data_IF_741964074720
#
_entry.id   IF_741964074720
#
_cell.length_a   1.000
_cell.length_b   1.000
_cell.length_c   1.000
_cell.angle_alpha   90.00
_cell.angle_beta   90.00
_cell.angle_gamma   90.00
#
_symmetry.space_group_name_H-M   'P 1'
#
loop_
_entity.id
_entity.type
_entity.pdbx_description
1 polymer ?
#
# COMPACT_ATOMS: atom_id res chain seq x y z
N UNK A 1 -52.91 -54.35 -13.55
CA UNK A 1 -51.71 -54.18 -13.64
C UNK A 1 -50.94 -53.34 -14.34
N UNK A 2 -51.03 -53.40 -15.88
CA UNK A 2 -50.00 -52.30 -16.43
C UNK A 2 -51.02 -50.57 -16.52
N UNK A 3 -52.02 -50.63 -16.65
CA UNK A 3 -52.74 -49.11 -16.11
C UNK A 3 -52.31 -48.49 -14.81
N UNK A 4 -52.01 -49.24 -13.87
CA UNK A 4 -51.19 -48.88 -12.67
C UNK A 4 -49.88 -48.28 -12.40
N UNK A 5 -48.93 -49.01 -13.22
CA UNK A 5 -48.08 -48.33 -13.74
C UNK A 5 -47.94 -47.61 -14.15
N UNK A 6 -49.09 -47.33 -15.37
CA UNK A 6 -48.97 -45.99 -16.19
C UNK A 6 -49.05 -44.87 -15.21
N UNK A 7 -49.98 -45.44 -14.47
CA UNK A 7 -50.59 -44.26 -13.47
C UNK A 7 -49.59 -43.59 -12.72
N UNK A 8 -49.10 -44.37 -11.90
CA UNK A 8 -47.40 -44.16 -11.22
C UNK A 8 -46.14 -43.83 -11.68
N UNK A 9 -45.73 -44.04 -12.69
CA UNK A 9 -45.07 -42.95 -13.81
C UNK A 9 -45.53 -41.58 -14.20
N UNK A 10 -45.99 -41.66 -15.03
CA UNK A 10 -47.36 -40.57 -14.77
C UNK A 10 -47.36 -39.36 -13.88
N UNK A 11 -47.97 -39.67 -12.39
CA UNK A 11 -47.42 -38.96 -11.17
C UNK A 11 -46.11 -38.93 -10.93
N UNK A 12 -44.98 -39.87 -11.15
CA UNK A 12 -43.30 -39.63 -10.82
C UNK A 12 -42.93 -38.77 -11.74
N UNK A 13 -43.26 -38.74 -13.15
CA UNK A 13 -43.28 -37.27 -14.41
C UNK A 13 -43.53 -36.20 -13.16
N UNK A 14 -44.71 -36.01 -13.38
CA UNK A 14 -45.80 -35.04 -12.30
C UNK A 14 -44.74 -33.82 -11.29
N UNK A 15 -44.58 -35.19 -10.17
CA UNK A 15 -43.49 -34.88 -9.21
C UNK A 15 -42.39 -34.41 -9.71
N UNK A 16 -41.52 -34.87 -10.62
CA UNK A 16 -40.19 -34.48 -11.15
C UNK A 16 -39.78 -33.43 -12.18
N UNK A 17 -41.62 -32.92 -12.96
CA UNK A 17 -41.42 -31.64 -13.48
C UNK A 17 -41.67 -30.66 -12.17
N UNK A 18 -42.48 -30.38 -11.42
CA UNK A 18 -42.65 -29.70 -10.73
C UNK A 18 -41.40 -28.93 -9.66
N UNK A 19 -40.67 -30.29 -9.51
CA UNK A 19 -39.36 -30.15 -8.42
C UNK A 19 -37.90 -29.85 -9.62
N UNK A 20 -38.16 -29.82 -11.05
CA UNK A 20 -37.18 -28.97 -11.61
C UNK A 20 -37.52 -27.60 -11.95
N UNK A 21 -38.84 -27.25 -12.20
CA UNK A 21 -39.83 -25.47 -12.02
C UNK A 21 -38.93 -25.00 -10.73
N UNK A 22 -39.18 -25.66 -9.49
CA UNK A 22 -38.51 -24.91 -8.41
C UNK A 22 -37.03 -25.19 -7.99
N UNK A 23 -36.29 -25.86 -8.92
CA UNK A 23 -35.25 -25.98 -8.79
C UNK A 23 -34.70 -24.66 -9.71
N UNK A 24 -35.02 -24.79 -11.12
CA UNK A 24 -34.91 -23.53 -12.11
C UNK A 24 -35.14 -22.08 -11.43
N UNK A 25 -36.16 -22.05 -10.77
CA UNK A 25 -36.80 -20.53 -9.97
C UNK A 25 -35.58 -20.17 -8.60
N UNK A 26 -35.20 -21.02 -8.19
CA UNK A 26 -34.17 -21.17 -7.19
C UNK A 26 -32.75 -20.42 -8.09
N UNK A 27 -32.50 -21.57 -8.87
CA UNK A 27 -30.98 -20.84 -9.76
C UNK A 27 -31.46 -19.53 -10.62
N UNK A 28 -32.40 -19.49 -11.10
CA UNK A 28 -32.52 -18.12 -11.11
C UNK A 28 -32.33 -16.88 -10.35
N UNK A 29 -33.41 -17.00 -9.07
CA UNK A 29 -33.17 -16.24 -7.90
C UNK A 29 -31.94 -15.96 -7.18
N UNK A 30 -30.81 -17.07 -7.20
CA UNK A 30 -29.81 -17.01 -6.88
C UNK A 30 -28.64 -16.57 -7.77
N UNK A 31 -28.82 -16.47 -9.13
CA UNK A 31 -28.31 -15.83 -10.09
C UNK A 31 -28.64 -14.19 -9.96
N UNK A 32 -30.01 -13.78 -9.89
CA UNK A 32 -30.16 -12.34 -9.26
C UNK A 32 -29.40 -11.91 -8.69
N UNK A 33 -29.62 -12.69 -7.22
CA UNK A 33 -28.47 -12.12 -5.68
C UNK A 33 -27.44 -12.18 -6.24
N UNK A 34 -26.44 -12.80 -7.05
CA UNK A 34 -25.39 -13.09 -7.74
C UNK A 34 -24.53 -11.63 -8.04
N UNK A 35 -25.90 -11.57 -8.78
CA UNK A 35 -25.60 -10.54 -10.09
C UNK A 35 -25.44 -8.95 -8.93
N UNK A 36 -26.92 -8.63 -8.43
CA UNK A 36 -26.78 -8.04 -7.21
C UNK A 36 -25.32 -7.22 -6.68
N UNK A 37 -25.52 -8.79 -5.84
CA UNK A 37 -24.13 -8.38 -5.06
C UNK A 37 -22.99 -7.74 -5.48
N UNK A 38 -22.87 -8.29 -7.11
CA UNK A 38 -20.96 -8.33 -7.53
C UNK A 38 -21.58 -6.77 -8.18
N UNK A 39 -23.10 -6.12 -8.09
CA UNK A 39 -22.80 -4.79 -8.43
C UNK A 39 -22.69 -4.10 -7.47
N UNK A 40 -23.32 -3.96 -6.27
CA UNK A 40 -23.15 -3.40 -4.81
C UNK A 40 -21.16 -3.19 -4.22
N UNK A 41 -20.75 -4.49 -4.40
CA UNK A 41 -19.34 -4.93 -4.19
C UNK A 41 -18.70 -4.10 -5.07
N UNK A 42 -18.80 -3.55 -6.46
CA UNK A 42 -17.84 -2.93 -7.61
C UNK A 42 -18.51 -1.45 -7.13
N UNK A 43 -19.36 -1.45 -6.53
CA UNK A 43 -19.61 0.36 -6.46
C UNK A 43 -18.80 0.71 -5.37
N UNK A 44 -19.01 -0.23 -3.88
CA UNK A 44 -17.94 -0.12 -2.51
C UNK A 44 -16.87 -0.16 -3.06
N UNK A 45 -15.90 -0.73 -3.65
CA UNK A 45 -14.93 -0.96 -3.98
C UNK A 45 -14.18 0.51 -4.80
N UNK A 46 -15.29 1.03 -5.25
CA UNK A 46 -14.44 2.22 -6.26
C UNK A 46 -15.09 3.34 -5.68
N UNK A 47 -15.68 3.14 -4.61
CA UNK A 47 -15.65 4.41 -3.72
C UNK A 47 -14.50 4.45 -2.88
N UNK A 48 -14.49 2.67 -2.34
CA UNK A 48 -12.50 2.86 -1.70
C UNK A 48 -11.80 3.91 -2.37
N UNK A 49 -11.63 3.15 -3.51
CA UNK A 49 -10.26 3.21 -4.63
C UNK A 49 -10.49 5.11 -4.96
N UNK A 50 -11.42 5.85 -4.73
CA UNK A 50 -11.86 7.03 -4.87
C UNK A 50 -11.09 7.35 -3.47
N UNK A 51 -11.80 7.21 -2.37
CA UNK A 51 -11.56 7.54 -1.02
C UNK A 51 -10.10 7.64 -0.76
N UNK A 52 -8.99 6.30 -1.03
CA UNK A 52 -7.51 5.74 -1.05
C UNK A 52 -6.73 7.01 -1.79
N UNK A 53 -7.12 7.37 -2.86
CA UNK A 53 -6.62 8.01 -3.93
C UNK A 53 -6.75 9.77 -3.54
N UNK A 54 -7.96 9.96 -2.83
CA UNK A 54 -7.38 11.10 -2.12
C UNK A 54 -6.81 11.45 -0.92
N UNK A 55 -6.86 10.29 -0.37
CA UNK A 55 -5.69 10.63 0.48
C UNK A 55 -4.62 10.69 0.70
N UNK A 56 -4.30 10.02 -0.56
CA UNK A 56 -2.24 9.95 -1.20
C UNK A 56 -2.59 11.40 -1.86
N UNK A 57 -3.32 11.71 -2.82
CA UNK A 57 -3.36 13.09 -2.77
C UNK A 57 -3.13 14.40 -1.96
N UNK A 58 -3.87 14.38 -1.04
CA UNK A 58 -3.93 15.50 -0.16
C UNK A 58 -2.39 15.44 0.68
N UNK A 59 -2.27 13.71 0.96
CA UNK A 59 -0.49 13.82 1.82
C UNK A 59 0.36 14.17 0.50
N UNK A 60 0.25 13.96 -0.45
CA UNK A 60 1.73 14.03 -1.48
C UNK A 60 1.53 15.97 -1.33
N UNK A 61 0.20 16.23 -1.49
CA UNK A 61 0.16 17.56 -2.09
C UNK A 61 0.62 18.63 -0.86
N UNK A 62 0.08 18.00 0.27
CA UNK A 62 1.09 18.60 1.87
C UNK A 62 2.64 18.51 1.77
N UNK A 63 3.09 17.32 1.66
CA UNK A 63 4.41 17.30 1.83
C UNK A 63 5.36 18.06 0.46
N UNK A 64 4.56 17.90 -0.78
CA UNK A 64 4.88 19.31 -1.34
C UNK A 64 5.00 20.43 -1.00
N UNK A 65 4.19 20.54 -0.64
CA UNK A 65 4.03 22.28 -0.05
C UNK A 65 5.01 22.54 0.78
N UNK A 66 5.44 21.76 1.60
CA UNK A 66 6.42 21.87 2.71
C UNK A 66 7.99 21.20 2.84
N UNK A 67 8.11 20.55 1.34
CA UNK A 67 9.28 20.21 1.29
C UNK A 67 9.73 21.37 -0.50
N UNK A 68 8.48 21.67 -1.25
CA UNK A 68 9.08 22.52 -2.33
C UNK A 68 10.11 23.77 -2.48
N UNK A 69 10.56 24.13 -1.40
CA UNK A 69 11.47 25.28 -1.42
C UNK A 69 12.61 24.80 -0.99
N UNK A 70 13.36 23.97 -1.60
CA UNK A 70 14.26 23.08 -1.49
C UNK A 70 14.76 22.47 -2.79
N UNK A 71 16.21 23.36 -2.81
CA UNK A 71 16.81 22.65 -3.80
C UNK A 71 17.48 21.29 -4.39
N UNK A 72 17.37 20.61 -2.91
CA UNK A 72 18.12 19.53 -2.61
C UNK A 72 16.83 18.36 -2.67
N UNK A 73 15.44 18.34 -2.99
CA UNK A 73 14.79 17.38 -3.09
C UNK A 73 14.08 17.66 -4.14
N UNK A 74 13.67 16.46 -4.75
CA UNK A 74 13.37 16.39 -6.33
C UNK A 74 12.09 15.66 -6.28
N UNK A 75 11.25 16.24 -6.63
CA UNK A 75 9.63 15.09 -6.87
C UNK A 75 9.52 14.42 -7.97
N UNK A 76 9.65 12.99 -7.95
CA UNK A 76 9.70 12.04 -9.14
C UNK A 76 7.85 11.17 -9.04
N UNK A 77 7.08 12.12 -9.19
CA UNK A 77 5.48 10.82 -9.22
C UNK A 77 4.87 11.04 -7.96
N UNK A 78 5.28 10.26 -7.21
CA UNK A 78 4.45 9.96 -5.53
C UNK A 78 5.77 9.73 -4.49
N UNK A 79 7.21 10.16 -5.25
CA UNK A 79 8.54 9.57 -4.23
C UNK A 79 8.83 10.90 -4.23
N UNK A 80 9.71 11.50 -2.74
CA UNK A 80 10.75 12.49 -2.90
C UNK A 80 11.86 11.77 -3.06
N UNK A 81 12.59 12.79 -3.35
CA UNK A 81 14.62 11.89 -3.82
C UNK A 81 14.86 13.40 -3.36
N UNK A 82 15.96 13.05 -2.20
CA UNK A 82 17.10 13.62 -1.58
C UNK A 82 18.75 13.04 -1.88
N UNK A 83 19.05 14.01 -2.16
CA UNK A 83 20.44 14.12 -2.57
C UNK A 83 21.20 13.23 -1.49
N UNK A 84 21.75 12.23 -1.51
CA UNK A 84 22.34 11.44 -0.49
C UNK A 84 23.82 12.38 0.30
N UNK A 85 24.44 13.45 -0.40
CA UNK A 85 25.46 13.92 0.05
C UNK A 85 24.98 15.02 1.23
N UNK A 86 23.61 15.15 1.05
CA UNK A 86 22.72 16.10 2.06
C UNK A 86 22.66 15.31 3.17
N UNK A 87 22.31 14.26 3.19
CA UNK A 87 22.20 13.42 4.57
C UNK A 87 23.33 12.87 4.94
N UNK A 88 24.00 12.45 4.37
CA UNK A 88 25.19 11.05 4.88
C UNK A 88 26.79 11.67 4.00
N UNK A 89 27.69 11.78 5.00
CA UNK A 89 29.20 11.74 4.36
C UNK A 89 29.74 10.72 3.60
N UNK A 90 30.51 10.64 2.61
CA UNK A 90 30.66 9.32 1.78
C UNK A 90 31.07 8.22 2.36
N UNK A 91 30.24 6.88 2.02
CA UNK A 91 30.78 5.70 2.35
C UNK A 91 30.26 5.44 3.89
N UNK A 92 29.34 6.51 4.76
CA UNK A 92 28.57 6.70 5.58
C UNK A 92 27.24 6.44 5.71
N UNK A 93 26.31 5.82 6.55
CA UNK A 93 25.15 5.42 6.93
C UNK A 93 24.76 7.13 8.18
N UNK A 94 25.54 7.25 8.64
CA UNK A 94 24.94 7.91 9.92
C UNK A 94 24.65 9.26 9.36
N UNK A 95 23.29 10.00 10.00
CA UNK A 95 22.82 11.24 9.38
C UNK A 95 23.61 12.26 9.79
N UNK A 96 24.24 13.13 8.93
CA UNK A 96 25.21 14.37 9.72
C UNK A 96 24.15 15.31 10.19
N UNK A 97 24.30 16.44 10.90
CA UNK A 97 23.75 17.44 11.59
C UNK A 97 22.95 18.39 10.73
N UNK A 98 23.34 18.34 9.31
CA UNK A 98 22.80 19.01 8.29
C UNK A 98 21.46 18.37 7.63
N UNK A 99 21.62 17.05 7.89
CA UNK A 99 20.89 16.08 7.53
C UNK A 99 19.25 15.87 8.42
N UNK A 100 20.21 15.63 9.68
CA UNK A 100 19.13 15.85 10.94
C UNK A 100 17.92 16.90 10.96
N UNK A 101 18.45 18.34 10.96
CA UNK A 101 17.61 19.41 10.54
C UNK A 101 16.50 19.35 9.35
N UNK A 102 16.85 18.48 8.10
CA UNK A 102 15.92 18.36 7.65
C UNK A 102 15.07 17.31 7.83
N UNK A 103 15.60 16.31 8.02
CA UNK A 103 14.80 15.17 8.34
C UNK A 103 13.82 15.35 9.78
N UNK A 104 13.82 16.19 10.72
CA UNK A 104 13.08 16.37 12.37
C UNK A 104 12.09 17.61 11.11
N UNK A 105 12.00 18.49 9.79
CA UNK A 105 10.75 18.71 9.43
C UNK A 105 10.22 17.82 8.44
N UNK A 106 10.72 16.26 8.13
CA UNK A 106 9.79 15.81 7.24
C UNK A 106 9.57 15.14 8.20
N UNK A 107 10.08 14.69 9.38
CA UNK A 107 8.78 14.02 10.69
C UNK A 107 7.90 14.86 10.65
N UNK A 108 7.71 15.30 11.47
CA UNK A 108 6.85 16.47 11.81
C UNK A 108 5.94 16.76 11.07
N UNK A 109 5.81 16.95 9.46
CA UNK A 109 4.90 16.37 8.55
C UNK A 109 4.27 15.28 8.16
N UNK A 110 4.83 14.28 8.58
CA UNK A 110 4.48 12.76 8.68
C UNK A 110 3.48 12.85 9.91
N UNK A 111 3.98 13.02 11.10
CA UNK A 111 3.19 13.07 12.20
C UNK A 111 2.19 13.99 12.11
N UNK A 112 1.84 14.90 11.25
CA UNK A 112 0.86 15.78 11.56
C UNK A 112 -0.15 14.94 10.26
N UNK A 113 0.52 14.53 9.27
CA UNK A 113 -0.64 13.88 8.11
C UNK A 113 -1.09 12.52 9.26
N UNK A 114 -0.39 12.37 9.81
CA UNK A 114 -0.63 10.58 10.70
C UNK A 114 -1.67 10.66 11.35
N UNK A 115 -1.91 11.85 11.90
CA UNK A 115 -3.08 12.60 12.33
C UNK A 115 -4.81 12.56 11.74
N UNK A 116 -4.32 12.82 10.89
CA UNK A 116 -5.15 13.27 9.41
C UNK A 116 -5.51 11.98 8.65
N UNK A 117 -4.89 11.12 8.67
CA UNK A 117 -4.99 10.00 7.65
C UNK A 117 -6.52 9.05 8.82
N UNK A 118 -7.66 8.69 8.37
CA UNK A 118 -8.25 7.93 9.10
C UNK A 118 -7.47 6.45 9.74
N UNK A 119 -7.74 5.93 10.52
CA UNK A 119 -7.12 4.66 11.29
C UNK A 119 -7.26 3.84 11.06
N UNK A 120 -8.14 3.57 9.61
CA UNK A 120 -8.43 2.19 9.13
C UNK A 120 -8.04 2.74 7.96
N UNK A 121 -7.32 3.31 7.49
CA UNK A 121 -6.45 3.56 6.21
C UNK A 121 -5.30 2.89 6.52
N UNK A 122 -4.77 1.62 6.10
CA UNK A 122 -3.50 1.11 6.51
C UNK A 122 -2.04 1.56 5.21
N UNK A 123 -1.41 2.51 5.88
CA UNK A 123 -0.87 3.23 5.04
C UNK A 123 0.29 2.78 5.16
N UNK A 124 1.58 2.86 4.74
CA UNK A 124 3.27 2.68 5.04
C UNK A 124 3.81 4.04 3.87
N UNK A 125 4.93 4.76 5.13
CA UNK A 125 6.22 5.30 4.12
C UNK A 125 7.18 4.14 3.82
N UNK A 126 7.74 4.08 2.79
CA UNK A 126 8.77 3.24 2.57
C UNK A 126 9.81 3.92 2.27
N UNK A 127 11.03 3.94 3.05
CA UNK A 127 12.26 4.12 2.44
C UNK A 127 13.04 3.69 1.87
N UNK A 128 13.45 4.30 0.41
CA UNK A 128 14.35 3.44 0.00
C UNK A 128 15.52 4.07 -0.06
N UNK A 129 17.18 3.51 0.24
CA UNK A 129 18.34 3.68 -0.03
C UNK A 129 18.92 3.14 -1.38
N UNK A 130 19.46 4.12 -2.10
CA UNK A 130 20.39 3.56 -3.21
C UNK A 130 21.95 4.38 -2.85
N UNK A 131 22.39 4.12 -4.26
CA UNK A 131 24.10 4.49 -4.08
C UNK A 131 24.07 4.91 -5.20
N UNK A 132 25.54 5.58 -5.30
CA UNK A 132 26.07 5.58 -6.84
C UNK A 132 26.12 3.78 -7.53
N UNK A 133 26.96 3.70 -8.92
CA UNK A 133 27.08 2.37 -9.22
C UNK A 133 28.83 2.44 -9.17
N UNK A 134 29.50 3.22 -8.10
CA UNK A 134 30.56 2.84 -8.05
C UNK A 134 30.84 2.05 -6.51
N UNK A 135 31.43 1.24 -6.77
CA UNK A 135 32.02 -0.61 -6.05
C UNK A 135 32.86 0.09 -4.67
N UNK A 136 32.46 -0.04 -3.74
CA UNK A 136 32.60 0.19 -2.63
C UNK A 136 34.00 -1.23 -2.52
N UNK A 137 35.45 -0.44 -1.42
CA UNK A 137 36.41 -0.94 -1.39
C UNK A 137 36.46 -2.65 -0.82
N UNK A 138 35.26 -2.68 -0.71
CA UNK A 138 35.02 -4.29 0.78
C UNK A 138 35.44 -4.40 1.86
N UNK A 139 36.62 -3.05 2.36
CA UNK A 139 37.62 -2.68 3.22
C UNK A 139 37.26 -1.70 4.62
N UNK A 140 35.64 -1.11 4.45
CA UNK A 140 35.26 -0.19 5.18
C UNK A 140 33.79 -1.12 5.82
N UNK A 141 33.32 0.00 6.84
CA UNK A 141 32.26 -0.43 7.38
C UNK A 141 31.22 -1.69 6.97
N UNK A 142 30.92 -1.27 5.38
CA UNK A 142 30.34 -2.04 4.29
C UNK A 142 30.65 -2.40 3.21
N UNK A 143 30.62 -3.82 3.03
CA UNK A 143 31.37 -4.33 2.32
C UNK A 143 31.00 -4.36 0.96
N UNK A 144 29.72 -3.78 0.55
CA UNK A 144 28.96 -3.75 -1.16
C UNK A 144 28.04 -2.72 -0.80
N UNK A 145 27.64 -1.73 -1.78
CA UNK A 145 26.71 -0.94 -1.93
C UNK A 145 25.12 -0.89 -1.40
N UNK A 146 24.86 -2.49 -1.17
CA UNK A 146 23.18 -3.29 -0.98
C UNK A 146 23.51 -2.82 0.58
N UNK A 147 24.51 -3.58 1.43
CA UNK A 147 25.17 -2.98 2.68
C UNK A 147 25.03 -1.77 3.05
N UNK A 148 24.85 -0.51 2.61
CA UNK A 148 25.34 0.81 2.54
C UNK A 148 23.59 1.41 2.45
N UNK A 149 23.38 0.95 1.02
CA UNK A 149 21.95 1.60 1.15
C UNK A 149 20.82 1.31 1.92
N UNK A 150 21.05 -0.48 2.04
CA UNK A 150 20.42 -0.83 3.46
C UNK A 150 20.45 0.09 4.73
N UNK A 151 21.56 0.18 5.53
CA UNK A 151 22.24 0.97 6.42
C UNK A 151 21.83 2.41 6.57
N UNK A 152 21.63 2.90 4.95
CA UNK A 152 21.12 4.47 5.44
C UNK A 152 19.73 4.45 4.93
N UNK A 153 18.91 3.49 4.40
CA UNK A 153 17.47 3.66 4.34
C UNK A 153 16.95 3.07 5.87
N UNK A 154 17.57 2.24 6.75
CA UNK A 154 17.63 1.98 8.43
C UNK A 154 17.92 3.20 9.22
N UNK A 155 19.02 3.90 8.69
CA UNK A 155 19.12 5.23 9.61
C UNK A 155 18.35 6.28 9.42
N UNK A 156 17.52 6.40 8.43
CA UNK A 156 16.80 7.32 8.36
C UNK A 156 15.09 6.86 8.86
N UNK A 157 14.84 5.00 9.15
CA UNK A 157 13.75 4.90 9.97
C UNK A 157 14.01 5.22 11.22
N UNK A 158 14.97 5.06 11.49
CA UNK A 158 15.62 4.73 12.76
C UNK A 158 15.36 6.51 13.73
N UNK A 159 15.59 7.47 12.69
CA UNK A 159 15.42 8.71 13.00
C UNK A 159 13.93 9.18 12.67
N UNK A 160 13.54 8.57 11.99
CA UNK A 160 11.77 9.11 12.22
C UNK A 160 10.83 8.23 13.34
N UNK A 161 11.72 7.16 13.80
CA UNK A 161 11.06 6.82 15.16
C UNK A 161 11.41 7.74 16.52
N UNK A 162 12.55 7.64 16.34
CA UNK A 162 13.39 8.84 17.54
C UNK A 162 12.30 10.45 17.50
N UNK A 163 11.94 10.61 16.31
CA UNK A 163 10.91 11.78 16.03
C UNK A 163 9.94 11.21 16.25
N UNK A 164 9.48 10.53 16.82
CA UNK A 164 7.99 9.82 17.15
C UNK A 164 6.82 9.72 16.50
N UNK A 165 7.64 9.41 15.27
CA UNK A 165 6.57 8.37 13.94
C UNK A 165 6.26 7.27 14.21
N UNK A 166 5.11 6.51 13.93
CA UNK A 166 4.82 5.25 14.26
C UNK A 166 5.35 4.32 13.48
N UNK A 167 6.00 3.47 14.30
CA UNK A 167 6.85 2.33 13.43
C UNK A 167 6.39 1.40 12.57
N UNK A 168 5.30 0.80 12.94
CA UNK A 168 4.60 -0.13 11.74
C UNK A 168 3.96 0.88 10.66
N UNK A 169 4.19 1.69 10.49
CA UNK A 169 3.85 2.95 9.07
C UNK A 169 5.35 3.10 8.36
N UNK A 170 6.35 2.50 9.00
CA UNK A 170 7.84 2.33 8.26
C UNK A 170 8.22 1.17 7.82
N UNK A 171 9.49 1.62 6.69
CA UNK A 171 9.66 0.84 6.14
C UNK A 171 10.91 0.97 5.71
N UNK A 172 12.23 0.26 5.50
CA UNK A 172 13.41 0.33 4.93
C UNK A 172 13.79 -0.28 3.88
N UNK A 173 14.01 -0.46 2.88
CA UNK A 173 14.87 -0.50 1.88
C UNK A 173 16.42 -0.37 1.00
N UNK A 174 16.63 -1.27 0.60
CA UNK A 174 17.95 -1.14 -0.07
C UNK A 174 18.07 -1.45 -1.24
N UNK A 175 18.85 -0.93 -2.09
CA UNK A 175 18.66 -1.10 -3.70
C UNK A 175 20.16 -1.42 -4.60
N UNK A 176 21.25 -0.87 -3.18
CA UNK A 176 22.55 -0.90 -3.86
C UNK A 176 23.16 0.21 -4.82
#
# INVERSE_FOLDING_TARGET
MLNQQISALRNQIAALESALDVSEQRDADSNAKIADLGRRLNVALAQRVQELNRYRSDFFGRLREILSDRDNIRIVGDRFVFQSEVLFSSGAAEINPAGEAEMVKLADAIRQLEREIPSEINWVLRVDGHTDNVPLSGTGRYRDNWELSSARATSVVKFLIAERVTPNRLVAAGFG
#
